data_IF_366611928783
#
_entry.id   IF_366611928783
#
_cell.length_a   1.000
_cell.length_b   1.000
_cell.length_c   1.000
_cell.angle_alpha   90.00
_cell.angle_beta   90.00
_cell.angle_gamma   90.00
#
_symmetry.space_group_name_H-M   'P 1'
#
loop_
_entity.id
_entity.type
_entity.pdbx_description
1 polymer ?
#
# COMPACT_ATOMS: atom_id res chain seq x y z
N UNK A 1 27.96 -3.22 34.99
CA UNK A 1 26.79 -3.35 35.65
C UNK A 1 26.67 -1.93 36.02
N UNK A 2 26.91 -1.51 35.20
CA UNK A 2 26.64 0.04 36.00
C UNK A 2 26.22 1.51 34.41
N UNK A 3 24.74 0.90 33.60
CA UNK A 3 23.83 1.72 32.63
C UNK A 3 22.58 1.40 32.82
N UNK A 4 22.08 0.60 33.75
CA UNK A 4 20.79 0.58 34.01
C UNK A 4 19.40 1.33 34.78
N UNK A 5 20.07 2.63 34.54
CA UNK A 5 19.02 4.07 35.46
C UNK A 5 19.27 5.06 34.71
N UNK A 6 18.81 5.23 33.40
CA UNK A 6 18.39 6.30 32.75
C UNK A 6 17.22 6.00 32.67
N UNK A 7 16.49 6.25 34.05
CA UNK A 7 14.80 6.51 33.72
C UNK A 7 14.42 7.30 32.83
N UNK A 8 13.68 6.92 31.89
CA UNK A 8 13.14 7.45 30.52
C UNK A 8 12.55 8.75 31.31
N UNK A 9 13.10 9.91 30.72
CA UNK A 9 12.32 10.97 30.98
C UNK A 9 11.02 11.30 31.03
N UNK A 10 10.31 12.12 31.96
CA UNK A 10 8.80 11.97 31.56
C UNK A 10 8.34 12.74 30.32
N UNK A 11 8.62 12.93 29.20
CA UNK A 11 9.24 13.44 27.63
C UNK A 11 8.78 11.73 26.87
N UNK A 12 9.39 10.89 27.55
CA UNK A 12 9.43 10.10 26.85
C UNK A 12 8.46 8.98 27.00
N UNK A 13 7.71 8.84 28.37
CA UNK A 13 6.95 7.92 28.89
C UNK A 13 5.96 8.54 27.88
N UNK A 14 5.69 9.68 28.25
CA UNK A 14 4.59 10.84 27.67
C UNK A 14 4.22 10.36 26.08
N UNK A 15 5.67 10.19 25.39
CA UNK A 15 5.39 9.66 23.75
C UNK A 15 5.37 8.57 23.37
N UNK A 16 5.79 7.57 24.16
CA UNK A 16 5.36 5.96 23.93
C UNK A 16 3.64 5.79 24.36
N UNK A 17 2.61 6.34 25.77
CA UNK A 17 1.63 7.00 25.45
C UNK A 17 0.79 7.42 24.20
N UNK A 18 1.27 8.08 23.45
CA UNK A 18 0.77 8.39 22.51
C UNK A 18 1.04 7.74 21.31
N UNK A 19 2.01 7.37 21.05
CA UNK A 19 2.27 5.77 20.12
C UNK A 19 1.52 4.40 20.10
N UNK A 20 1.05 4.15 21.46
CA UNK A 20 0.45 2.80 21.91
C UNK A 20 -1.37 3.22 21.10
N UNK A 21 -1.79 4.84 21.52
CA UNK A 21 -3.19 5.15 21.18
C UNK A 21 -2.91 5.25 19.79
N UNK A 22 -2.25 6.36 18.90
CA UNK A 22 -2.14 6.38 17.63
C UNK A 22 -2.26 4.76 17.11
N UNK A 23 -2.09 3.14 17.42
CA UNK A 23 -2.08 2.02 16.72
C UNK A 23 -3.02 1.91 17.42
N UNK A 24 -3.82 1.86 18.54
CA UNK A 24 -4.84 1.18 18.94
C UNK A 24 -6.19 2.27 18.13
N UNK A 25 -6.01 3.37 17.97
CA UNK A 25 -6.82 3.96 16.88
C UNK A 25 -6.77 3.37 15.42
N UNK A 26 -5.95 2.93 14.84
CA UNK A 26 -5.69 2.70 13.61
C UNK A 26 -6.61 1.09 13.70
N UNK A 27 -6.62 0.68 14.70
CA UNK A 27 -7.06 -0.80 15.01
C UNK A 27 -8.23 -0.72 15.19
N UNK A 28 -9.22 0.39 15.59
CA UNK A 28 -10.36 0.96 15.83
C UNK A 28 -11.37 0.98 14.77
N UNK A 29 -10.24 2.11 13.70
CA UNK A 29 -10.65 2.48 12.45
C UNK A 29 -10.96 0.95 11.19
N UNK A 30 -9.87 0.12 11.38
CA UNK A 30 -10.32 -0.47 10.66
C UNK A 30 -10.95 -1.88 10.79
N UNK A 31 -11.20 -2.04 12.64
CA UNK A 31 -12.68 -2.71 12.66
C UNK A 31 -13.88 -2.33 12.88
N UNK A 32 -13.83 -0.98 12.88
CA UNK A 32 -15.49 -0.21 12.69
C UNK A 32 -15.65 -0.52 11.25
N UNK A 33 -14.79 -0.43 10.25
CA UNK A 33 -14.93 -0.76 8.54
C UNK A 33 -15.25 -1.83 8.30
N UNK A 34 -14.56 -2.77 9.59
CA UNK A 34 -15.00 -4.68 9.00
C UNK A 34 -16.39 -4.99 9.71
N UNK A 35 -16.94 -3.96 10.71
CA UNK A 35 -18.17 -3.97 11.22
C UNK A 35 -19.17 -3.91 10.14
N UNK A 36 -18.74 -2.35 9.68
CA UNK A 36 -19.60 -1.59 8.81
C UNK A 36 -19.46 -3.02 7.22
N UNK A 37 -18.77 -3.43 7.04
CA UNK A 37 -18.56 -3.88 5.69
C UNK A 37 -19.82 -5.23 6.31
N UNK A 38 -19.58 -6.10 7.39
CA UNK A 38 -20.34 -7.16 7.42
C UNK A 38 -22.15 -6.71 7.96
N UNK A 39 -21.99 -5.59 8.10
CA UNK A 39 -23.57 -5.04 8.43
C UNK A 39 -24.10 -5.03 6.89
N UNK A 40 -23.40 -4.77 6.27
CA UNK A 40 -24.15 -4.75 4.77
C UNK A 40 -23.83 -5.99 3.86
N UNK A 41 -23.52 -6.87 3.97
CA UNK A 41 -22.72 -8.06 3.58
C UNK A 41 -24.41 -9.11 2.80
N UNK A 42 -24.30 -9.45 1.69
CA UNK A 42 -25.87 -9.95 0.96
C UNK A 42 -25.74 -11.46 1.38
N UNK A 43 -24.42 -12.01 1.71
CA UNK A 43 -24.60 -13.07 1.79
C UNK A 43 -22.95 -13.57 2.81
N UNK A 44 -22.68 -15.19 3.19
CA UNK A 44 -21.79 -15.31 3.92
C UNK A 44 -20.57 -15.50 3.41
N UNK A 45 -19.43 -14.93 3.74
CA UNK A 45 -18.40 -14.72 3.26
C UNK A 45 -17.50 -15.96 3.00
N UNK A 46 -17.17 -16.64 2.34
CA UNK A 46 -16.33 -18.04 1.83
C UNK A 46 -15.07 -18.20 1.87
N UNK A 47 -14.31 -19.21 2.31
CA UNK A 47 -13.22 -19.39 1.74
C UNK A 47 -13.42 -20.04 0.35
N UNK A 48 -12.43 -19.87 -0.91
CA UNK A 48 -12.33 -20.45 -1.98
C UNK A 48 -11.51 -22.30 -1.86
N UNK A 49 -13.04 -22.98 -2.40
CA UNK A 49 -12.49 -24.54 -2.60
C UNK A 49 -11.03 -24.65 -2.73
N UNK A 50 -10.52 -25.99 -2.40
CA UNK A 50 -9.04 -25.96 -2.33
C UNK A 50 -8.81 -26.28 -3.62
N UNK A 51 -9.90 -26.64 -4.59
CA UNK A 51 -9.31 -26.35 -5.99
C UNK A 51 -9.03 -25.73 -6.45
N UNK A 52 -9.57 -24.55 -6.28
CA UNK A 52 -9.37 -22.97 -6.38
C UNK A 52 -8.49 -21.68 -5.93
N UNK A 53 -7.86 -22.50 -4.72
CA UNK A 53 -6.85 -21.78 -4.17
C UNK A 53 -5.91 -21.78 -4.00
N UNK A 54 -4.72 -22.62 -5.16
CA UNK A 54 -4.08 -22.48 -6.14
C UNK A 54 -4.47 -21.65 -7.42
N UNK A 55 -3.76 -20.72 -7.58
CA UNK A 55 -3.29 -20.04 -9.28
C UNK A 55 -2.69 -21.56 -10.17
N UNK A 56 -4.00 -21.33 -11.63
CA UNK A 56 -3.02 -21.66 -12.59
C UNK A 56 -1.98 -21.35 -13.49
N UNK A 57 -1.42 -21.76 -14.55
CA UNK A 57 -0.40 -21.15 -15.04
C UNK A 57 -0.36 -19.97 -16.64
N UNK A 58 -1.81 -20.53 -16.51
CA UNK A 58 -2.06 -19.70 -17.78
C UNK A 58 -3.45 -18.72 -17.21
N UNK A 59 -3.50 -17.82 -16.00
CA UNK A 59 -4.67 -17.32 -15.54
C UNK A 59 -3.56 -16.12 -15.44
N UNK A 60 -3.46 -15.35 -16.68
CA UNK A 60 -2.93 -13.84 -16.80
C UNK A 60 -4.44 -13.03 -16.27
N UNK A 61 -4.31 -12.34 -15.58
CA UNK A 61 -4.81 -11.45 -15.70
C UNK A 61 -6.09 -11.47 -16.21
N UNK A 62 -7.25 -11.97 -15.94
CA UNK A 62 -8.89 -12.37 -15.60
C UNK A 62 -9.23 -11.59 -14.46
N UNK A 63 -9.89 -10.60 -14.21
CA UNK A 63 -11.17 -10.66 -13.08
C UNK A 63 -11.90 -11.84 -13.33
N UNK A 64 -11.68 -12.48 -12.20
CA UNK A 64 -12.45 -13.86 -11.94
C UNK A 64 -13.73 -13.83 -11.25
N UNK A 65 -14.49 -13.10 -12.15
CA UNK A 65 -16.15 -12.92 -11.79
C UNK A 65 -16.75 -14.44 -12.41
N UNK A 66 -16.27 -15.28 -12.67
CA UNK A 66 -16.53 -16.72 -13.47
C UNK A 66 -16.65 -17.31 -12.04
N UNK A 67 -17.80 -17.51 -11.66
CA UNK A 67 -18.72 -18.37 -10.63
C UNK A 67 -17.92 -19.64 -10.13
N UNK A 68 -17.27 -18.73 -9.10
CA UNK A 68 -16.82 -19.44 -8.15
C UNK A 68 -17.55 -20.77 -7.28
N UNK A 69 -17.26 -21.97 -7.47
CA UNK A 69 -17.72 -23.16 -6.11
C UNK A 69 -17.65 -22.46 -5.06
N UNK A 70 -18.04 -21.81 -4.22
CA UNK A 70 -17.90 -22.10 -2.92
C UNK A 70 -18.08 -23.25 -1.77
N UNK A 71 -17.21 -23.42 -0.59
CA UNK A 71 -17.48 -24.73 0.23
C UNK A 71 -18.64 -24.96 0.55
N UNK A 72 -19.50 -25.82 0.50
CA UNK A 72 -20.64 -26.50 1.63
C UNK A 72 -20.39 -26.12 2.67
N UNK A 73 -21.54 -25.03 3.03
CA UNK A 73 -21.61 -25.29 4.40
C UNK A 73 -21.74 -26.72 5.36
N UNK A 74 -20.88 -26.63 5.77
CA UNK A 74 -20.62 -28.00 6.55
C UNK A 74 -20.89 -27.23 8.26
N UNK A 75 -21.67 -28.29 9.09
CA UNK A 75 -21.73 -28.14 10.29
C UNK A 75 -20.47 -27.54 11.16
N UNK A 76 -19.86 -26.28 11.20
CA UNK A 76 -19.02 -25.82 11.92
C UNK A 76 -19.31 -25.90 13.39
N UNK A 77 -18.22 -26.49 14.04
CA UNK A 77 -18.00 -26.72 15.37
C UNK A 77 -17.10 -25.35 16.21
N UNK A 78 -17.55 -25.21 17.29
CA UNK A 78 -17.42 -23.30 17.80
C UNK A 78 -15.66 -23.09 17.90
N UNK A 79 -14.43 -24.01 17.35
CA UNK A 79 -13.40 -23.52 17.04
C UNK A 79 -13.18 -23.59 15.50
N UNK A 80 -13.92 -23.85 14.98
CA UNK A 80 -13.91 -23.78 13.52
C UNK A 80 -14.60 -22.51 13.28
N UNK A 81 -15.78 -22.28 13.97
CA UNK A 81 -16.27 -20.45 13.80
C UNK A 81 -15.52 -19.55 14.18
N UNK A 82 -15.08 -19.40 15.48
CA UNK A 82 -13.68 -18.82 16.26
C UNK A 82 -12.71 -18.52 14.85
N UNK A 83 -12.50 -19.44 15.14
CA UNK A 83 -10.88 -19.74 13.83
C UNK A 83 -11.29 -19.00 12.66
N UNK A 84 -12.18 -19.39 12.04
CA UNK A 84 -12.88 -18.69 11.08
C UNK A 84 -12.86 -17.12 11.17
N UNK A 85 -13.49 -16.45 11.80
CA UNK A 85 -14.35 -15.45 12.55
C UNK A 85 -12.74 -14.43 12.46
N UNK A 86 -11.88 -15.23 13.27
CA UNK A 86 -10.81 -14.27 13.47
C UNK A 86 -9.82 -14.31 12.23
N UNK A 87 -9.59 -15.51 11.44
CA UNK A 87 -9.29 -15.03 10.09
C UNK A 87 -9.42 -13.97 9.51
N UNK A 88 -11.33 -14.29 9.20
CA UNK A 88 -11.67 -13.04 8.27
C UNK A 88 -11.57 -11.65 9.04
N UNK A 89 -11.36 -11.09 10.27
CA UNK A 89 -11.12 -10.41 10.95
C UNK A 89 -9.74 -9.90 10.38
N UNK A 90 -8.66 -10.91 10.71
CA UNK A 90 -7.00 -10.13 10.57
C UNK A 90 -6.66 -10.35 9.47
N UNK A 91 -7.75 -10.69 8.35
CA UNK A 91 -7.82 -10.55 6.87
C UNK A 91 -7.15 -9.83 6.65
N UNK A 92 -6.38 -8.69 5.77
CA UNK A 92 -6.29 -7.27 5.30
C UNK A 92 -6.68 -7.45 3.98
N UNK A 93 -6.29 -8.39 3.45
CA UNK A 93 -6.27 -8.86 1.83
C UNK A 93 -6.99 -9.64 1.33
N UNK A 94 -7.18 -10.57 2.16
CA UNK A 94 -8.71 -11.26 1.77
C UNK A 94 -7.93 -12.64 1.30
N UNK A 95 -6.55 -13.26 1.38
CA UNK A 95 -6.28 -14.06 0.71
C UNK A 95 -7.06 -15.97 1.27
N UNK A 96 -7.44 -15.98 -0.01
CA UNK A 96 -8.45 -17.70 0.05
C UNK A 96 -9.91 -17.61 0.58
N UNK A 97 -10.03 -16.14 0.55
CA UNK A 97 -12.00 -15.62 0.65
C UNK A 97 -11.95 -15.31 -0.51
N UNK A 98 -13.49 -15.35 -0.67
CA UNK A 98 -13.77 -15.53 -2.25
C UNK A 98 -13.53 -13.63 -2.21
N UNK A 99 -13.81 -12.99 -1.37
CA UNK A 99 -13.56 -11.52 -1.86
C UNK A 99 -12.07 -11.11 -2.20
N UNK A 100 -11.02 -11.87 -1.76
CA UNK A 100 -9.88 -11.41 -2.19
C UNK A 100 -9.07 -12.48 -3.21
N UNK A 101 -7.62 -12.33 -2.95
CA UNK A 101 -7.37 -13.12 -4.11
C UNK A 101 -6.78 -14.95 -4.02
N UNK A 102 -6.40 -14.89 -5.28
CA UNK A 102 -6.30 -16.76 -4.90
C UNK A 102 -4.93 -17.33 -3.61
N UNK A 103 -4.53 -17.95 -2.96
CA UNK A 103 -3.49 -18.31 -2.55
C UNK A 103 -2.54 -18.17 -3.53
N UNK A 104 -0.91 -18.27 -3.33
CA UNK A 104 -0.36 -17.71 -4.11
C UNK A 104 0.42 -19.24 -3.99
N UNK A 105 0.63 -20.17 -5.16
CA UNK A 105 1.13 -21.21 -4.84
C UNK A 105 2.62 -21.69 -4.57
N UNK A 106 3.50 -20.68 -4.24
CA UNK A 106 4.88 -20.86 -3.69
C UNK A 106 5.53 -20.58 -2.70
N UNK A 107 6.03 -21.14 -1.51
CA UNK A 107 6.01 -21.12 -0.45
C UNK A 107 7.38 -19.94 -0.39
N UNK A 108 7.21 -18.37 0.44
CA UNK A 108 8.34 -17.68 0.28
C UNK A 108 9.54 -18.16 0.92
N UNK A 109 10.43 -19.32 0.51
CA UNK A 109 11.90 -19.35 0.93
C UNK A 109 12.24 -18.28 1.98
N UNK A 110 12.74 -18.80 3.33
CA UNK A 110 13.45 -18.41 3.84
C UNK A 110 14.70 -17.48 3.56
N UNK A 111 15.45 -18.02 2.26
CA UNK A 111 16.69 -17.18 1.62
C UNK A 111 15.76 -16.18 0.92
N UNK A 112 14.73 -16.76 0.11
CA UNK A 112 14.76 -15.16 -0.62
C UNK A 112 13.96 -14.47 0.32
N UNK A 113 13.38 -14.42 1.93
CA UNK A 113 13.00 -13.17 2.12
C UNK A 113 14.18 -12.39 2.87
N UNK A 114 15.14 -13.52 3.67
CA UNK A 114 16.42 -12.57 4.25
C UNK A 114 16.75 -11.67 2.54
N UNK A 115 16.78 -12.68 1.63
CA UNK A 115 17.70 -11.55 0.36
C UNK A 115 16.67 -10.49 -0.10
N UNK A 116 15.40 -10.54 0.23
CA UNK A 116 14.63 -9.27 -0.08
C UNK A 116 14.54 -8.34 1.16
N UNK A 117 14.81 -8.56 2.24
CA UNK A 117 15.03 -8.00 3.40
C UNK A 117 16.65 -6.86 3.43
N UNK A 118 17.53 -7.87 2.84
CA UNK A 118 19.11 -6.57 2.23
C UNK A 118 18.75 -5.99 1.65
N UNK A 119 18.12 -6.32 -0.01
CA UNK A 119 17.91 -5.21 -0.56
C UNK A 119 17.26 -3.85 -0.66
N UNK A 120 15.80 -4.36 0.11
CA UNK A 120 15.41 -3.30 0.83
C UNK A 120 15.94 -2.55 1.50
N UNK A 121 16.84 -3.07 2.90
CA UNK A 121 17.41 -2.22 3.44
C UNK A 121 19.03 -1.17 2.90
N UNK A 122 19.52 -1.85 1.75
CA UNK A 122 20.46 -1.80 1.40
C UNK A 122 19.65 -0.47 0.67
N UNK A 123 18.50 -0.25 -0.07
CA UNK A 123 17.94 1.05 -0.67
C UNK A 123 17.51 1.75 0.07
N UNK A 124 16.78 1.94 1.34
CA UNK A 124 16.80 2.38 2.61
C UNK A 124 17.72 3.17 3.25
N UNK A 125 19.10 2.58 3.25
CA UNK A 125 19.98 3.34 4.05
C UNK A 125 20.49 4.40 2.77
N UNK A 126 20.59 4.41 1.33
CA UNK A 126 21.02 5.22 0.30
C UNK A 126 20.14 6.70 0.81
N UNK A 127 18.42 5.73 0.85
CA UNK A 127 17.26 6.99 0.97
C UNK A 127 17.87 7.63 2.38
N UNK A 128 17.81 7.20 3.56
CA UNK A 128 18.37 7.74 5.25
C UNK A 128 19.15 8.77 4.92
N UNK A 129 20.24 8.40 4.35
CA UNK A 129 21.89 8.82 4.19
C UNK A 129 21.49 10.80 3.31
N UNK A 130 20.74 10.56 2.58
CA UNK A 130 21.00 11.35 1.55
C UNK A 130 19.70 12.45 2.16
N UNK A 131 18.30 11.94 2.94
CA UNK A 131 18.05 12.63 3.41
C UNK A 131 18.16 13.12 4.95
N UNK A 132 19.47 12.37 6.13
CA UNK A 132 20.14 13.02 6.71
C UNK A 132 20.98 14.32 6.44
N UNK A 133 21.54 13.56 5.50
CA UNK A 133 22.50 14.87 4.27
C UNK A 133 21.72 16.29 3.84
N UNK A 134 20.64 16.21 3.44
CA UNK A 134 19.61 17.29 3.45
C UNK A 134 19.77 17.98 4.96
N UNK A 135 19.32 17.39 6.24
CA UNK A 135 18.74 18.08 7.45
C UNK A 135 20.03 18.78 7.38
N UNK A 136 20.74 18.24 7.34
CA UNK A 136 22.20 18.60 7.85
C UNK A 136 22.77 19.60 7.39
N UNK A 137 22.58 19.86 5.95
CA UNK A 137 22.58 21.23 4.99
C UNK A 137 22.52 22.40 5.56
N UNK A 138 23.31 23.57 5.58
CA UNK A 138 23.62 25.13 6.05
C UNK A 138 21.84 25.56 5.83
N UNK A 139 21.00 25.25 4.64
CA UNK A 139 19.89 25.58 4.21
C UNK A 139 18.44 24.73 4.35
N UNK A 140 19.08 23.64 4.44
CA UNK A 140 17.94 21.90 4.66
C UNK A 140 17.36 22.33 3.46
N UNK A 141 17.70 22.80 2.17
CA UNK A 141 17.48 22.94 0.94
C UNK A 141 18.51 21.67 0.64
N UNK A 142 17.37 20.17 -0.54
CA UNK A 142 18.34 19.37 -1.34
C UNK A 142 19.44 19.40 -2.10
N UNK A 143 19.05 20.81 -2.55
CA UNK A 143 20.37 21.36 -3.75
C UNK A 143 21.77 21.74 -2.75
N UNK A 144 21.57 21.76 -1.31
CA UNK A 144 23.20 22.25 -0.57
C UNK A 144 23.62 20.96 -0.65
N UNK A 145 23.11 19.85 -0.41
CA UNK A 145 23.58 18.44 -0.55
C UNK A 145 24.62 18.01 -1.64
N UNK A 146 24.26 18.27 -2.64
CA UNK A 146 25.39 18.66 -3.80
C UNK A 146 25.92 19.89 -4.34
N UNK A 147 25.57 21.13 -3.51
CA UNK A 147 26.36 21.82 -3.81
C UNK A 147 28.15 21.93 -2.43
N UNK A 148 27.45 21.67 -1.38
CA UNK A 148 28.10 21.65 -0.44
C UNK A 148 28.89 20.43 0.16
N UNK A 149 28.33 19.00 -0.19
CA UNK A 149 28.99 18.00 0.42
C UNK A 149 29.39 17.58 -0.99
N UNK A 150 28.85 17.30 -2.02
CA UNK A 150 29.28 16.92 -3.83
C UNK A 150 30.12 17.80 -4.44
N UNK A 151 30.34 19.02 -4.11
CA UNK A 151 31.16 19.89 -4.76
C UNK A 151 30.54 20.30 -6.23
N UNK A 152 29.19 20.19 -6.54
CA UNK A 152 28.38 19.79 -7.74
C UNK A 152 28.10 21.45 -8.62
N UNK A 153 28.47 22.10 -9.23
CA UNK A 153 28.30 23.48 -9.40
C UNK A 153 27.07 24.08 -9.51
N UNK A 154 25.94 24.73 -9.16
CA UNK A 154 24.71 25.14 -9.66
C UNK A 154 24.08 25.19 -10.46
N UNK A 155 23.42 24.35 -11.62
CA UNK A 155 22.70 24.93 -12.35
C UNK A 155 20.64 24.56 -12.44
N UNK A 156 20.44 25.63 -13.46
CA UNK A 156 19.15 25.33 -13.63
C UNK A 156 18.39 24.03 -13.39
N UNK A 157 18.74 22.80 -13.59
CA UNK A 157 18.26 21.91 -13.26
C UNK A 157 18.67 20.74 -11.90
N UNK A 158 19.44 21.24 -11.13
CA UNK A 158 20.21 20.52 -10.39
C UNK A 158 19.06 21.15 -8.92
N UNK A 159 18.17 21.72 -8.98
CA UNK A 159 17.10 21.95 -7.93
C UNK A 159 16.17 20.93 -7.88
N UNK A 160 15.79 20.73 -9.42
CA UNK A 160 14.85 19.57 -9.76
C UNK A 160 15.41 18.66 -9.00
N UNK A 161 16.33 18.26 -9.75
CA UNK A 161 17.09 16.77 -9.42
C UNK A 161 17.19 16.64 -8.12
N UNK A 162 17.63 17.18 -7.63
CA UNK A 162 17.53 17.51 -5.84
C UNK A 162 16.10 17.36 -5.24
N UNK A 163 15.47 18.01 -5.21
CA UNK A 163 14.18 17.94 -5.22
C UNK A 163 13.60 16.45 -5.34
N UNK A 164 13.26 16.04 -6.56
CA UNK A 164 13.01 14.81 -6.85
C UNK A 164 13.63 13.40 -5.57
N UNK A 165 14.84 13.59 -5.61
CA UNK A 165 15.67 12.67 -5.07
C UNK A 165 15.43 12.92 -3.81
N UNK A 166 14.77 13.80 -3.63
CA UNK A 166 14.56 13.67 -1.67
C UNK A 166 13.12 13.27 -1.81
N UNK A 167 12.28 13.49 -2.85
CA UNK A 167 10.82 12.94 -3.06
C UNK A 167 11.14 11.04 -2.62
N UNK A 168 12.01 10.61 -3.39
CA UNK A 168 12.25 9.40 -4.33
C UNK A 168 12.80 8.91 -2.76
N UNK A 169 13.58 9.56 -1.89
CA UNK A 169 14.42 8.80 -0.66
C UNK A 169 13.57 9.02 0.31
N UNK A 170 12.17 9.59 0.95
CA UNK A 170 11.13 9.80 1.18
C UNK A 170 10.52 8.56 0.75
N UNK A 171 9.90 8.49 -0.39
CA UNK A 171 8.79 7.35 -0.58
C UNK A 171 9.69 5.93 -0.41
N UNK A 172 11.17 5.95 -0.46
CA UNK A 172 12.09 4.59 -0.54
C UNK A 172 11.71 4.18 1.50
N UNK A 173 12.40 5.41 2.02
CA UNK A 173 12.20 5.13 3.53
C UNK A 173 11.12 4.11 3.85
N UNK A 174 9.77 4.84 3.62
CA UNK A 174 7.99 4.55 3.98
C UNK A 174 8.04 3.06 3.23
N UNK A 175 8.09 2.87 2.13
CA UNK A 175 8.12 1.26 1.38
C UNK A 175 8.92 0.59 2.05
N UNK A 176 10.31 0.43 2.13
CA UNK A 176 11.45 0.29 3.00
C UNK A 176 10.88 -0.50 3.82
N UNK A 177 10.43 0.68 4.71
CA UNK A 177 10.29 0.01 6.55
C UNK A 177 8.88 -0.25 6.70
N UNK A 178 8.21 -0.18 5.54
CA UNK A 178 7.05 -0.81 5.58
C UNK A 178 6.83 -2.77 5.18
N UNK A 179 7.73 -2.65 3.98
CA UNK A 179 8.25 -4.36 3.61
C UNK A 179 9.01 -4.98 4.19
N UNK A 180 10.36 -4.47 4.68
CA UNK A 180 11.12 -5.15 6.18
C UNK A 180 10.32 -5.39 7.53
N UNK A 181 9.49 -4.94 7.43
CA UNK A 181 8.61 -5.14 8.84
C UNK A 181 7.84 -6.52 8.84
N UNK A 182 7.39 -6.06 7.38
CA UNK A 182 5.50 -7.49 7.00
C UNK A 182 6.69 -8.32 6.90
N UNK A 183 8.50 -8.35 6.02
CA UNK A 183 8.92 -9.69 5.72
C UNK A 183 9.37 -10.26 7.37
N UNK A 184 9.22 -9.23 8.40
CA UNK A 184 9.50 -9.64 9.77
C UNK A 184 8.42 -11.11 10.58
N UNK A 185 7.10 -10.15 9.91
CA UNK A 185 5.89 -10.66 10.14
C UNK A 185 6.19 -12.08 9.74
N UNK A 186 6.44 -12.44 8.44
CA UNK A 186 6.29 -13.81 7.64
C UNK A 186 7.08 -14.49 8.09
N UNK A 187 8.45 -14.32 8.76
CA UNK A 187 9.26 -15.17 9.65
C UNK A 187 8.39 -15.56 10.70
N UNK A 188 8.07 -14.70 11.63
CA UNK A 188 7.59 -15.10 12.78
C UNK A 188 6.57 -16.12 12.53
N UNK A 189 5.03 -15.76 11.10
CA UNK A 189 4.19 -16.61 11.14
C UNK A 189 4.98 -17.90 10.13
N UNK A 190 5.73 -18.19 10.15
CA UNK A 190 6.91 -19.24 9.34
C UNK A 190 7.48 -19.90 10.89
N UNK A 191 7.64 -18.95 11.28
CA UNK A 191 7.63 -20.42 13.02
C UNK A 191 6.87 -20.62 13.72
N UNK A 192 5.65 -19.71 13.76
CA UNK A 192 4.64 -20.14 14.32
C UNK A 192 3.89 -21.89 13.54
N UNK A 193 3.81 -21.72 12.43
CA UNK A 193 3.19 -22.35 11.61
C UNK A 193 3.98 -23.73 11.52
N UNK A 194 5.17 -23.83 11.92
CA UNK A 194 6.79 -24.97 11.81
C UNK A 194 6.00 -25.25 13.43
N UNK A 195 5.83 -24.38 14.44
CA UNK A 195 5.58 -24.84 15.63
C UNK A 195 4.04 -25.81 15.84
N UNK A 196 3.13 -25.29 15.65
CA UNK A 196 2.12 -25.50 15.55
C UNK A 196 1.79 -27.39 14.85
N UNK A 197 2.56 -27.43 13.33
CA UNK A 197 2.70 -28.41 12.84
C UNK A 197 3.31 -29.71 13.45
N UNK A 198 4.29 -29.23 13.97
CA UNK A 198 4.65 -29.88 14.96
C UNK A 198 4.36 -30.44 16.05
N UNK A 199 3.08 -29.55 16.60
CA UNK A 199 2.25 -30.07 17.70
C UNK A 199 1.64 -30.97 17.13
N UNK A 200 0.98 -30.72 16.10
CA UNK A 200 -0.40 -31.60 15.61
C UNK A 200 -1.32 -30.32 16.02
N UNK A 201 -1.33 -29.48 15.98
CA UNK A 201 -2.35 -28.28 16.43
C UNK A 201 -3.46 -29.10 15.70
N UNK A 202 -4.89 -28.46 15.61
CA UNK A 202 -5.72 -27.97 14.20
C UNK A 202 -6.08 -27.53 13.54
N UNK A 203 -5.94 -28.05 12.33
CA UNK A 203 -5.91 -27.77 10.89
C UNK A 203 -6.12 -25.94 10.68
N UNK A 204 -7.48 -25.67 11.44
CA UNK A 204 -7.62 -23.97 10.99
C UNK A 204 -6.62 -23.27 12.11
N UNK A 205 -5.92 -23.47 12.80
CA UNK A 205 -4.38 -23.09 13.69
C UNK A 205 -3.70 -22.55 12.60
N UNK A 206 -3.07 -24.28 12.16
CA UNK A 206 -1.91 -24.22 11.44
C UNK A 206 -1.83 -23.31 10.07
N UNK A 207 -3.14 -23.60 9.40
CA UNK A 207 -3.57 -22.98 8.15
C UNK A 207 -3.60 -21.15 8.21
N UNK A 208 -3.71 -20.92 9.32
CA UNK A 208 -3.76 -19.29 9.68
C UNK A 208 -2.24 -19.02 9.66
N UNK A 209 -1.57 -19.90 10.18
CA UNK A 209 -0.13 -19.22 10.22
C UNK A 209 0.38 -19.56 9.27
N UNK A 210 0.53 -20.57 8.12
CA UNK A 210 1.04 -20.72 6.90
C UNK A 210 1.54 -19.94 6.20
N UNK A 211 2.89 -19.51 6.08
CA UNK A 211 3.35 -18.49 5.13
C UNK A 211 2.66 -17.90 3.78
N UNK A 212 2.17 -18.91 3.39
CA UNK A 212 1.56 -18.86 2.04
C UNK A 212 0.59 -17.96 1.97
N UNK A 213 0.08 -17.72 3.35
CA UNK A 213 -0.97 -16.81 3.62
C UNK A 213 -0.83 -15.37 3.18
N UNK A 214 0.48 -15.36 3.45
CA UNK A 214 1.30 -13.82 3.98
C UNK A 214 2.32 -13.89 2.34
N UNK A 215 1.97 -13.27 1.67
CA UNK A 215 3.14 -12.99 0.62
C UNK A 215 3.44 -11.89 0.67
N UNK A 216 4.25 -11.26 0.28
CA UNK A 216 5.30 -9.60 0.80
C UNK A 216 4.10 -9.00 0.24
N UNK A 217 4.56 -7.80 0.58
CA UNK A 217 3.29 -6.84 0.79
C UNK A 217 3.56 -5.78 -0.73
N UNK A 218 4.64 -5.68 -1.24
CA UNK A 218 4.91 -5.17 -2.50
C UNK A 218 5.14 -6.19 -3.98
N UNK A 219 4.82 -6.19 -4.83
CA UNK A 219 5.27 -6.60 -5.88
C UNK A 219 6.07 -5.61 -7.08
N UNK A 220 7.24 -5.27 -6.93
CA UNK A 220 8.53 -4.60 -7.55
C UNK A 220 7.76 -3.11 -8.12
N UNK A 221 7.49 -2.23 -7.52
CA UNK A 221 6.43 -1.29 -7.33
C UNK A 221 7.35 -0.48 -8.60
N UNK A 222 8.66 -0.29 -8.70
CA UNK A 222 9.56 0.22 -9.42
C UNK A 222 9.00 -0.48 -10.76
N UNK A 223 8.63 -1.15 -11.26
CA UNK A 223 8.11 -1.59 -12.83
C UNK A 223 7.01 -1.30 -13.50
N UNK A 224 6.40 -0.71 -12.45
CA UNK A 224 4.94 0.13 -13.02
C UNK A 224 5.09 0.44 -14.10
N UNK A 225 4.34 0.16 -15.25
CA UNK A 225 4.13 1.00 -16.07
C UNK A 225 2.57 1.97 -16.69
N UNK A 226 2.34 1.76 -15.63
CA UNK A 226 0.90 3.12 -15.46
C UNK A 226 0.41 2.80 -13.67
N UNK A 227 -0.17 3.94 -13.31
CA UNK A 227 -0.61 4.26 -12.04
C UNK A 227 -1.89 3.41 -11.81
N UNK A 228 -2.64 2.49 -12.47
CA UNK A 228 -3.14 2.09 -12.38
C UNK A 228 -2.60 0.13 -12.31
N UNK A 229 -1.72 -0.17 -12.39
CA UNK A 229 -0.46 -1.17 -12.08
C UNK A 229 -0.18 -1.01 -10.78
N UNK A 230 0.96 0.19 -10.82
CA UNK A 230 1.28 0.92 -9.84
C UNK A 230 0.11 0.51 -8.25
N UNK A 231 -0.68 1.36 -8.24
CA UNK A 231 -1.70 0.77 -6.80
C UNK A 231 -2.61 -0.08 -7.05
N UNK A 232 -2.81 -0.76 -8.47
CA UNK A 232 -3.82 -1.85 -8.48
C UNK A 232 -2.84 -3.30 -8.24
N UNK A 233 -2.02 -3.10 -8.49
CA UNK A 233 -0.96 -4.54 -8.50
C UNK A 233 -0.02 -4.64 -7.60
N UNK A 234 0.83 -3.61 -7.46
CA UNK A 234 2.27 -3.16 -7.66
C UNK A 234 2.56 -3.01 -6.37
N UNK A 235 1.76 -1.97 -5.63
CA UNK A 235 1.75 -1.35 -4.18
C UNK A 235 0.73 -1.98 -3.58
N UNK A 236 1.47 -2.24 -2.30
CA UNK A 236 0.77 -2.66 -0.68
C UNK A 236 -1.20 -2.83 -1.06
N UNK A 237 -1.57 -3.94 -1.40
CA UNK A 237 -3.47 -4.06 -1.28
C UNK A 237 -3.70 -4.29 -0.36
N UNK A 238 -3.00 -4.23 1.07
CA UNK A 238 -3.67 -3.96 2.54
C UNK A 238 -4.97 -3.58 2.69
N UNK A 239 -5.10 -2.82 2.33
CA UNK A 239 -6.52 -1.78 2.62
C UNK A 239 -7.08 -1.16 1.53
N UNK A 240 -7.02 -2.01 0.27
CA UNK A 240 -8.00 -1.53 -1.04
C UNK A 240 -8.97 -2.22 -0.67
N UNK A 241 -9.58 -3.50 0.37
CA UNK A 241 -11.38 -3.80 0.63
C UNK A 241 -11.73 -2.45 1.32
N UNK A 242 -11.11 -1.76 2.37
CA UNK A 242 -11.27 -1.20 3.39
C UNK A 242 -11.86 0.05 2.97
N UNK A 243 -10.65 0.90 1.88
CA UNK A 243 -10.99 2.36 1.35
C UNK A 243 -12.32 1.66 0.20
N UNK A 244 -12.36 0.79 -0.85
CA UNK A 244 -13.63 0.54 -1.48
C UNK A 244 -14.85 0.29 -0.50
N UNK A 245 -15.07 0.30 0.75
CA UNK A 245 -15.86 0.22 1.78
C UNK A 245 -16.57 0.94 2.24
N UNK A 246 -15.30 1.89 2.99
CA UNK A 246 -15.56 3.09 3.54
C UNK A 246 -15.69 4.46 2.76
N UNK A 247 -15.27 4.29 1.33
CA UNK A 247 -15.11 5.87 0.43
C UNK A 247 -15.67 5.34 -1.06
N UNK A 248 -15.31 4.34 -1.43
CA UNK A 248 -15.74 4.37 -3.10
C UNK A 248 -17.18 3.63 -2.93
N UNK A 249 -17.58 2.82 -2.50
CA UNK A 249 -19.28 2.50 -2.44
C UNK A 249 -19.90 3.24 -2.15
N UNK A 250 -19.81 3.70 -1.11
CA UNK A 250 -20.45 5.41 -0.75
C UNK A 250 -21.31 6.73 -1.37
N UNK A 251 -19.31 7.08 -1.98
CA UNK A 251 -19.57 7.88 -3.02
C UNK A 251 -20.51 7.40 -4.28
N UNK A 252 -19.80 6.09 -5.05
CA UNK A 252 -20.59 6.13 -6.08
C UNK A 252 -22.19 5.69 -5.81
N UNK A 253 -22.61 4.99 -4.51
CA UNK A 253 -23.84 5.16 -4.45
C UNK A 253 -24.78 6.76 -4.38
N UNK A 254 -24.11 7.84 -3.35
CA UNK A 254 -24.50 9.10 -3.65
C UNK A 254 -24.37 9.65 -5.13
N UNK A 255 -23.68 9.51 -6.17
CA UNK A 255 -23.85 9.57 -7.00
C UNK A 255 -25.07 9.10 -8.04
N UNK A 256 -25.17 7.90 -7.79
CA UNK A 256 -25.87 7.13 -8.26
C UNK A 256 -27.39 7.77 -8.17
N UNK A 257 -27.72 7.89 -7.29
CA UNK A 257 -29.10 8.93 -6.39
C UNK A 257 -29.11 10.08 -7.39
N UNK A 258 -28.42 10.67 -7.22
CA UNK A 258 -28.30 12.31 -7.81
C UNK A 258 -28.52 12.63 -9.51
N UNK A 259 -27.51 11.96 -10.20
CA UNK A 259 -27.32 12.18 -11.52
C UNK A 259 -26.98 11.08 -12.51
N UNK A 260 -27.76 10.14 -11.59
CA UNK A 260 -28.08 8.10 -12.96
C UNK A 260 -26.48 7.63 -12.67
N UNK A 261 -26.63 6.84 -13.28
CA UNK A 261 -26.00 5.38 -13.33
C UNK A 261 -25.19 5.33 -14.99
N UNK A 262 -24.08 6.17 -14.96
CA UNK A 262 -23.14 5.99 -16.14
C UNK A 262 -22.19 5.28 -15.63
N UNK A 263 -21.40 3.85 -16.24
CA UNK A 263 -20.69 3.59 -15.85
C UNK A 263 -19.34 4.03 -15.37
N UNK A 264 -19.11 4.97 -16.31
CA UNK A 264 -17.60 5.56 -16.31
C UNK A 264 -17.93 6.14 -14.94
N UNK A 265 -18.70 7.01 -14.58
CA UNK A 265 -18.79 7.83 -13.70
C UNK A 265 -18.86 7.14 -12.37
N UNK A 266 -19.54 6.13 -12.41
CA UNK A 266 -19.65 4.91 -11.17
C UNK A 266 -18.02 4.54 -11.15
N UNK A 267 -17.75 4.47 -11.99
CA UNK A 267 -16.39 3.51 -11.49
C UNK A 267 -15.38 4.71 -11.83
N UNK A 268 -15.24 6.16 -11.51
CA UNK A 268 -14.64 7.50 -11.25
C UNK A 268 -15.04 7.77 -9.87
N UNK A 269 -16.10 7.35 -9.57
CA UNK A 269 -16.63 7.79 -8.01
C UNK A 269 -16.19 6.42 -7.37
N UNK A 270 -16.29 5.54 -7.32
CA UNK A 270 -15.20 4.20 -7.14
C UNK A 270 -13.92 4.23 -6.84
N UNK A 271 -12.90 5.04 -7.35
CA UNK A 271 -11.91 5.06 -7.52
C UNK A 271 -11.96 6.64 -6.80
N UNK A 272 -12.28 7.33 -7.04
CA UNK A 272 -12.03 9.20 -5.86
C UNK A 272 -12.44 8.66 -4.53
N UNK A 273 -13.76 8.14 -4.25
CA UNK A 273 -14.00 8.08 -3.13
C UNK A 273 -12.86 7.10 -1.91
N UNK A 274 -12.17 5.88 -2.74
CA UNK A 274 -11.07 4.96 -2.68
C UNK A 274 -9.96 6.08 -1.86
N UNK A 275 -9.79 6.71 -2.55
CA UNK A 275 -8.75 7.50 -2.74
C UNK A 275 -8.53 8.32 -2.04
N UNK A 276 -10.07 9.06 -1.27
CA UNK A 276 -10.40 10.18 -0.48
C UNK A 276 -10.02 9.43 0.68
N UNK A 277 -10.63 8.64 0.73
CA UNK A 277 -10.96 7.72 2.25
C UNK A 277 -9.62 7.39 2.70
N UNK A 278 -8.56 6.73 1.91
CA UNK A 278 -7.02 6.60 1.61
C UNK A 278 -6.40 7.77 2.34
N UNK A 279 -6.42 9.03 1.68
CA UNK A 279 -6.27 10.39 2.02
C UNK A 279 -6.35 10.62 3.46
N UNK A 280 -7.64 10.99 3.85
CA UNK A 280 -8.44 10.95 5.77
C UNK A 280 -7.31 9.93 6.68
N UNK A 281 -7.38 9.27 6.23
CA UNK A 281 -7.27 7.77 6.86
C UNK A 281 -5.09 7.80 7.26
N UNK A 282 -4.64 8.04 6.34
CA UNK A 282 -3.14 8.75 6.21
C UNK A 282 -3.19 10.21 6.71
N UNK A 283 -3.72 11.23 6.45
CA UNK A 283 -3.77 12.90 7.53
C UNK A 283 -4.05 12.16 9.22
N UNK A 284 -4.98 11.27 9.31
CA UNK A 284 -5.51 11.00 10.70
C UNK A 284 -4.13 10.80 11.49
N UNK A 285 -3.26 9.23 10.47
CA UNK A 285 -2.28 8.64 11.21
C UNK A 285 -0.68 9.58 11.36
N UNK A 286 -0.86 10.48 10.29
CA UNK A 286 0.12 11.81 10.38
C UNK A 286 0.10 12.56 11.38
N UNK A 287 -1.18 13.17 11.80
CA UNK A 287 -1.69 13.86 12.88
C UNK A 287 -1.59 13.49 14.33
N UNK A 288 -1.64 11.86 14.59
CA UNK A 288 -1.06 11.46 15.63
C UNK A 288 0.27 11.01 15.74
N UNK A 289 1.03 10.56 14.49
CA UNK A 289 2.49 10.70 14.64
C UNK A 289 3.45 11.70 14.67
N UNK A 290 2.54 12.74 14.66
CA UNK A 290 3.59 14.22 14.61
C UNK A 290 3.10 15.15 15.79
N UNK A 291 2.26 14.02 16.77
CA UNK A 291 1.62 15.24 17.66
C UNK A 291 2.28 15.23 19.03
N UNK A 292 4.22 14.67 18.92
CA UNK A 292 4.86 14.87 19.94
C UNK A 292 5.04 16.49 19.83
N UNK A 293 4.92 17.34 20.98
CA UNK A 293 5.36 18.13 21.66
C UNK A 293 6.20 19.01 20.68
N UNK A 294 5.71 20.18 19.20
CA UNK A 294 5.86 20.37 18.32
C UNK A 294 5.54 21.74 18.10
N UNK A 295 6.04 22.92 18.18
CA UNK A 295 5.32 23.88 18.52
C UNK A 295 4.97 24.27 17.15
N UNK A 296 4.12 23.31 16.19
CA UNK A 296 2.90 23.38 15.25
C UNK A 296 2.33 22.21 14.90
N UNK A 297 1.16 21.70 15.87
CA UNK A 297 0.09 20.43 15.38
C UNK A 297 0.04 20.34 14.34
N UNK A 298 0.15 18.86 13.74
CA UNK A 298 -0.29 18.83 12.75
C UNK A 298 -1.84 18.79 12.64
N UNK A 299 -2.66 19.50 12.48
CA UNK A 299 -4.41 20.02 12.72
C UNK A 299 -4.40 19.21 11.19
N UNK A 300 -5.17 18.19 11.22
CA UNK A 300 -6.55 17.52 10.21
C UNK A 300 -6.95 18.34 8.71
N UNK A 301 -6.17 18.66 8.12
CA UNK A 301 -7.16 19.17 6.85
C UNK A 301 -7.28 19.12 6.00
N UNK A 302 -8.46 19.50 4.46
CA UNK A 302 -8.57 18.93 3.02
C UNK A 302 -7.36 19.33 2.27
N UNK A 303 -6.65 20.19 2.97
CA UNK A 303 -5.61 21.03 2.25
C UNK A 303 -4.17 20.61 2.29
N UNK A 304 -4.43 19.55 3.70
CA UNK A 304 -2.92 18.74 3.79
C UNK A 304 -2.60 18.16 2.72
N UNK A 305 -1.07 17.91 2.51
CA UNK A 305 -0.42 17.53 1.38
C UNK A 305 -0.63 15.73 1.35
N UNK A 306 -1.01 14.92 2.47
CA UNK A 306 -1.58 14.02 2.46
C UNK A 306 -3.10 13.66 1.49
N UNK A 307 -3.77 14.66 1.80
CA UNK A 307 -5.13 14.66 0.87
C UNK A 307 -5.32 14.95 -0.73
N UNK A 308 -4.01 15.59 -1.01
CA UNK A 308 -3.78 16.29 -2.15
C UNK A 308 -3.14 15.32 -3.04
N UNK A 309 -2.04 14.39 -2.27
CA UNK A 309 -1.15 13.51 -2.90
C UNK A 309 -2.31 11.88 -3.52
N UNK A 310 -3.12 11.44 -2.55
CA UNK A 310 -3.94 10.43 -2.62
C UNK A 310 -5.47 10.68 -3.72
N UNK A 311 -6.16 12.11 -3.15
CA UNK A 311 -6.55 12.36 -4.35
C UNK A 311 -6.27 12.79 -5.87
N UNK A 312 -4.91 13.01 -6.15
CA UNK A 312 -4.64 13.04 -7.14
C UNK A 312 -4.16 11.62 -7.60
N UNK A 313 -4.16 11.01 -7.12
CA UNK A 313 -3.65 9.01 -7.57
C UNK A 313 -5.00 8.70 -8.59
N UNK A 314 -6.28 9.62 -7.83
CA UNK A 314 -7.69 8.97 -8.69
C UNK A 314 -7.91 9.93 -9.66
N UNK A 315 -7.09 10.97 -10.02
CA UNK A 315 -7.14 11.90 -11.47
C UNK A 315 -6.28 11.59 -11.98
N UNK A 316 -5.39 11.08 -11.30
CA UNK A 316 -3.96 10.29 -12.33
C UNK A 316 -4.37 9.05 -13.29
N UNK A 317 -4.98 8.45 -12.76
CA UNK A 317 -5.47 7.23 -13.41
C UNK A 317 -6.29 7.39 -14.31
N UNK A 318 -7.72 8.47 -13.79
CA UNK A 318 -8.67 8.70 -14.75
C UNK A 318 -7.83 9.58 -16.16
N UNK A 319 -6.92 9.78 -16.23
CA UNK A 319 -6.37 11.14 -16.88
C UNK A 319 -5.44 9.97 -18.20
N UNK A 320 -4.98 9.09 -16.96
CA UNK A 320 -3.82 8.05 -17.83
C UNK A 320 -4.86 7.16 -18.82
N UNK A 321 -6.33 6.68 -18.26
CA UNK A 321 -6.86 5.86 -18.62
C UNK A 321 -7.63 6.13 -19.83
N UNK A 322 -7.30 8.21 -20.15
CA UNK A 322 -7.94 9.08 -21.24
C UNK A 322 -6.90 9.21 -22.86
N UNK A 323 -5.84 9.38 -22.05
CA UNK A 323 -4.26 9.36 -22.80
C UNK A 323 -3.72 7.78 -23.51
N UNK A 324 -3.61 6.75 -22.57
CA UNK A 324 -3.23 5.46 -23.10
C UNK A 324 -4.35 4.88 -22.67
N UNK A 325 -5.14 4.79 -23.85
CA UNK A 325 -6.39 4.07 -23.43
C UNK A 325 -6.38 2.26 -24.02
N UNK A 326 -5.12 1.95 -24.06
CA UNK A 326 -5.35 0.41 -24.55
C UNK A 326 -4.80 -0.10 -23.14
N UNK A 327 -5.36 0.21 -22.09
CA UNK A 327 -5.28 0.03 -20.52
C UNK A 327 -6.77 0.10 -19.90
N UNK A 328 -8.21 0.21 -20.85
CA UNK A 328 -8.86 -0.41 -20.26
C UNK A 328 -9.26 0.24 -18.93
N UNK A 329 -10.24 0.91 -18.72
CA UNK A 329 -11.43 1.29 -17.28
C UNK A 329 -12.71 0.76 -18.06
N UNK A 330 -12.76 0.17 -18.92
CA UNK A 330 -13.75 -0.79 -19.57
C UNK A 330 -13.34 -1.77 -19.61
N UNK A 331 -14.39 -2.48 -18.44
CA UNK A 331 -14.93 -3.66 -18.20
C UNK A 331 -15.67 -4.00 -18.88
N UNK A 332 -15.13 -4.51 -20.35
CA UNK A 332 -15.60 -5.55 -21.28
C UNK A 332 -14.44 -6.23 -21.66
N UNK A 333 -13.68 -7.27 -21.83
CA UNK A 333 -13.41 -8.17 -22.32
C UNK A 333 -14.75 -8.85 -23.70
N UNK A 334 -14.82 -7.53 -24.44
CA UNK A 334 -14.84 -8.22 -25.95
C UNK A 334 -13.63 -8.61 -26.37
N UNK A 335 -13.36 -10.05 -26.72
CA UNK A 335 -12.80 -10.30 -27.81
C UNK A 335 -13.55 -9.79 -29.15
N UNK A 336 -13.55 -8.64 -29.58
CA UNK A 336 -13.55 -8.22 -30.85
C UNK A 336 -12.60 -8.73 -31.72
N UNK A 337 -13.18 -9.90 -32.67
CA UNK A 337 -12.38 -10.08 -33.47
C UNK A 337 -11.59 -9.11 -33.96
N UNK A 338 -10.48 -8.85 -34.09
CA UNK A 338 -9.69 -7.63 -34.81
C UNK A 338 -9.75 -8.25 -35.91
N UNK A 339 -10.32 -7.23 -36.77
CA UNK A 339 -10.38 -7.57 -38.62
C UNK A 339 -9.34 -6.64 -38.31
N UNK A 340 -8.57 -7.61 -40.12
CA UNK A 340 -7.04 -7.26 -39.97
C UNK A 340 -7.08 -6.03 -40.95
N UNK A 341 -7.75 -5.31 -41.23
CA UNK A 341 -8.04 -3.75 -41.56
C UNK A 341 -7.69 -2.59 -40.20
N UNK A 342 -7.70 -3.29 -39.05
CA UNK A 342 -6.63 -2.67 -37.58
C UNK A 342 -5.65 -2.97 -37.20
N UNK A 343 -5.75 -4.22 -37.64
CA UNK A 343 -4.06 -4.85 -38.00
C UNK A 343 -2.94 -3.85 -38.79
N UNK A 344 -3.51 -3.57 -39.97
CA UNK A 344 -3.01 -2.90 -40.77
C UNK A 344 -2.49 -1.76 -40.59
N UNK A 345 -3.79 -0.91 -40.17
CA UNK A 345 -3.85 0.44 -39.27
C UNK A 345 -2.96 0.86 -38.25
N UNK A 346 -2.47 -0.51 -37.93
CA UNK A 346 -1.93 -0.53 -36.42
C UNK A 346 -0.41 -0.38 -36.81
N UNK A 347 -0.21 -1.00 -38.15
CA UNK A 347 0.61 -1.39 -38.49
C UNK A 347 1.60 0.02 -38.99
N UNK A 348 0.88 0.77 -39.50
CA UNK A 348 1.38 1.81 -40.66
C UNK A 348 1.08 3.56 -39.81
N UNK A 349 0.42 3.20 -38.33
CA UNK A 349 0.31 4.66 -37.98
C UNK A 349 1.08 4.86 -36.24
N UNK A 350 2.06 3.85 -36.65
CA UNK A 350 2.75 3.82 -34.85
C UNK A 350 4.55 3.93 -35.17
N UNK A 351 4.58 5.87 -35.49
CA UNK A 351 6.40 5.85 -35.33
C UNK A 351 7.01 6.18 -34.41
N UNK A 352 6.20 5.72 -32.62
CA UNK A 352 7.47 5.54 -31.97
C UNK A 352 7.21 3.87 -32.01
N UNK A 353 8.03 3.40 -31.24
CA UNK A 353 8.64 1.98 -31.24
C UNK A 353 8.02 1.71 -30.12
N UNK A 354 8.00 0.29 -29.88
CA UNK A 354 6.83 -0.06 -28.04
C UNK A 354 7.90 0.27 -26.89
N UNK A 355 9.47 0.10 -27.19
CA UNK A 355 9.87 0.22 -26.24
C UNK A 355 10.04 2.22 -25.65
N UNK A 356 10.15 2.87 -26.64
CA UNK A 356 9.55 4.75 -26.93
C UNK A 356 8.17 4.68 -26.00
N UNK A 357 7.47 3.75 -26.33
CA UNK A 357 6.03 4.09 -25.86
C UNK A 357 6.48 3.27 -23.92
N UNK A 358 6.53 2.47 -24.33
CA UNK A 358 7.12 1.96 -22.62
C UNK A 358 7.86 2.66 -21.36
N UNK A 359 8.89 3.53 -22.57
CA UNK A 359 9.46 4.85 -21.55
C UNK A 359 8.49 5.70 -21.25
N UNK A 360 8.10 6.32 -21.87
CA UNK A 360 7.18 7.21 -22.19
C UNK A 360 6.08 7.43 -20.78
N UNK A 361 5.50 5.90 -20.95
CA UNK A 361 4.71 5.31 -19.66
C UNK A 361 5.13 5.34 -18.35
N UNK A 362 6.87 4.77 -18.18
CA UNK A 362 7.14 4.62 -16.93
C UNK A 362 7.44 5.80 -16.72
N UNK A 363 7.86 7.32 -17.45
CA UNK A 363 7.95 8.27 -17.43
C UNK A 363 7.53 9.35 -16.86
N UNK A 364 5.93 8.81 -17.26
CA UNK A 364 4.47 9.18 -16.64
C UNK A 364 4.59 9.17 -15.51
N UNK A 365 4.22 7.88 -15.54
CA UNK A 365 3.89 6.78 -13.85
C UNK A 365 4.81 7.66 -12.88
N UNK A 366 6.08 8.44 -13.10
CA UNK A 366 7.12 8.31 -11.97
C UNK A 366 7.39 10.13 -11.65
N UNK A 367 7.07 10.55 -13.07
CA UNK A 367 7.07 12.12 -12.60
C UNK A 367 5.63 12.22 -12.04
N UNK A 368 4.42 11.76 -12.34
CA UNK A 368 2.64 12.03 -11.69
C UNK A 368 3.50 11.82 -10.14
N UNK A 369 4.00 10.58 -9.57
CA UNK A 369 4.49 10.21 -8.30
C UNK A 369 4.96 10.94 -7.37
N UNK A 370 5.86 11.24 -8.48
CA UNK A 370 7.44 12.33 -7.58
C UNK A 370 6.43 13.87 -7.31
N UNK A 371 6.08 14.64 -8.61
CA UNK A 371 5.18 15.54 -8.02
C UNK A 371 4.03 15.69 -7.58
N UNK A 372 3.10 14.81 -7.49
CA UNK A 372 1.93 14.34 -6.66
C UNK A 372 2.51 14.33 -4.87
N UNK A 373 3.72 13.46 -4.88
CA UNK A 373 4.02 13.30 -3.58
C UNK A 373 4.67 14.79 -3.35
N UNK A 374 5.26 15.92 -3.71
CA UNK A 374 5.72 16.74 -2.83
C UNK A 374 5.38 17.48 -2.00
N UNK A 375 4.49 18.02 -2.19
CA UNK A 375 3.17 18.56 -1.13
C UNK A 375 3.76 17.73 0.25
N UNK A 376 2.86 16.38 0.05
CA UNK A 376 2.77 14.89 0.89
C UNK A 376 4.49 15.28 1.71
N UNK A 377 5.72 15.25 1.17
CA UNK A 377 6.83 15.52 1.55
C UNK A 377 7.23 16.40 2.27
N UNK A 378 6.76 17.14 1.97
CA UNK A 378 7.33 18.71 2.61
C UNK A 378 6.29 19.06 4.23
N UNK A 379 5.10 18.02 3.91
CA UNK A 379 4.43 18.58 5.14
C UNK A 379 5.14 17.08 6.33
N UNK A 380 5.56 16.40 5.80
CA UNK A 380 6.69 15.37 6.73
C UNK A 380 7.94 16.04 7.21
N UNK A 381 8.87 16.59 6.19
CA UNK A 381 10.09 16.81 6.08
C UNK A 381 10.59 18.03 6.63
N UNK A 382 9.99 19.05 6.43
CA UNK A 382 10.08 20.64 6.70
C UNK A 382 9.57 21.24 7.65
N UNK A 383 8.63 20.47 8.40
CA UNK A 383 8.55 21.34 9.56
C UNK A 383 9.00 20.66 10.97
N UNK A 384 10.48 20.71 10.90
CA UNK A 384 11.52 20.04 11.91
C UNK A 384 10.76 18.99 12.63
N UNK A 385 10.14 18.01 12.04
CA UNK A 385 9.42 17.03 12.19
C UNK A 385 10.26 15.74 11.56
N UNK A 386 11.70 16.42 10.72
CA UNK A 386 12.37 15.14 10.93
C UNK A 386 13.28 14.22 11.79
N UNK A 387 13.82 15.01 12.65
CA UNK A 387 14.44 14.14 14.20
C UNK A 387 13.03 13.29 14.47
N UNK A 388 11.78 13.78 14.91
CA UNK A 388 10.97 13.20 15.49
C UNK A 388 10.09 11.20 14.63
N UNK A 389 10.46 12.03 12.87
CA UNK A 389 9.82 11.03 12.14
C UNK A 389 10.70 10.23 11.99
N UNK A 390 12.18 10.30 11.43
CA UNK A 390 13.66 9.12 11.68
C UNK A 390 13.71 8.27 12.97
N UNK A 391 13.31 9.20 13.97
CA UNK A 391 14.08 8.45 15.72
C UNK A 391 12.12 7.43 15.54
N UNK A 392 11.24 7.94 15.38
CA UNK A 392 9.93 7.22 14.90
C UNK A 392 9.68 6.00 14.26
N UNK A 393 10.40 6.49 13.01
CA UNK A 393 10.50 5.16 11.76
C UNK A 393 11.47 4.15 12.17
N UNK A 394 12.85 4.39 13.04
CA UNK A 394 13.78 3.86 14.04
C UNK A 394 12.88 2.56 15.42
N UNK A 395 12.03 3.37 15.56
CA UNK A 395 11.59 3.36 17.28
C UNK A 395 9.88 2.72 16.96
N UNK A 396 9.62 2.46 15.25
CA UNK A 396 8.60 1.87 15.06
C UNK A 396 8.53 0.37 15.34
N UNK A 397 7.97 0.27 16.54
CA UNK A 397 7.94 -1.46 17.19
C UNK A 397 7.26 -1.77 16.51
N UNK A 398 7.50 -3.35 16.24
CA UNK A 398 6.68 -4.54 15.40
C UNK A 398 5.45 -4.39 15.78
N UNK A 399 4.69 -3.61 16.87
CA UNK A 399 3.42 -3.59 17.55
C UNK A 399 2.57 -2.72 16.61
N UNK A 400 2.89 -1.42 15.96
CA UNK A 400 2.42 -0.65 15.53
C UNK A 400 2.25 -1.46 13.98
N UNK A 401 2.69 -2.20 13.05
CA UNK A 401 2.63 -2.66 11.62
C UNK A 401 1.72 -4.49 11.71
N UNK A 402 1.95 -4.55 13.32
CA UNK A 402 1.21 -6.10 13.56
C UNK A 402 -0.40 -5.76 14.21
N UNK A 403 -1.22 -4.19 13.75
CA UNK A 403 -2.25 -3.69 14.23
C UNK A 403 -3.28 -4.69 13.12
N UNK A 404 -3.06 -5.06 11.94
CA UNK A 404 -4.28 -5.78 11.69
C UNK A 404 -4.07 -7.40 11.56
N UNK A 405 -3.37 -7.80 12.28
CA UNK A 405 -2.84 -9.54 12.93
C UNK A 405 -2.44 -9.58 14.27
N UNK A 406 -2.81 -8.70 14.87
CA UNK A 406 -2.50 -8.50 16.58
C UNK A 406 -4.16 -7.94 17.17
#
# INVERSE_FOLDING_TARGET
MYQASKLSSPSELGDQGYQLKSVLACICIYYSIKSLEWGFLKGPIRFRSDENRVLRDNDKTNDVDGGMKSQKQSDWNLVEMIGWTFAQITSARGIGFDWGPPRPREMVSLKSLVWRMYKVKLAALFAINFAVANRDSSTRKPLQVFVERLGIPNFIGLNLIAESLLTISFALIVCCSMDNNYSVLILIMSQFHKFFKKFKFRKTIVDYFDPVNWPPIYDSPHLAESLTDFWGNRWHKLLRRTFLISGGKPLAFIYQKISGSSKSVQMACLLLGSFISSGITHEYILSMISQSNHSNPNRPSITSGSMIFFTAQAIGIIIESKVFPDQGLSGNHKKEKETDQKKLLRRDNNGISRKSLRLIKIIWVYCFLILSAHKFRQQYLESNRLESVLIRFSDLNWVHFLSPVL
#
